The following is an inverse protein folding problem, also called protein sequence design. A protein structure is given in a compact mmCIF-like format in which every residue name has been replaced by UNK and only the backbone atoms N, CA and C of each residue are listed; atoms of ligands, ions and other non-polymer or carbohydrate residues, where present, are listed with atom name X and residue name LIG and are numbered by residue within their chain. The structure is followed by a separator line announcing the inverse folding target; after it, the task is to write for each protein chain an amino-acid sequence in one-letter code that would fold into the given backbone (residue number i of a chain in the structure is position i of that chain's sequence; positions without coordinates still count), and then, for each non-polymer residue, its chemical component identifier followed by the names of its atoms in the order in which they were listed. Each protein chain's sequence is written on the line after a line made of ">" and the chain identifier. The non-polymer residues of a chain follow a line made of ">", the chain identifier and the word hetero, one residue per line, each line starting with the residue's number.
data_IF_546574970115
#
_entry.id   IF_546574970115
#
_cell.length_a   1.000
_cell.length_b   1.000
_cell.length_c   1.000
_cell.angle_alpha   90.00
_cell.angle_beta   90.00
_cell.angle_gamma   90.00
#
_symmetry.space_group_name_H-M   'P 1'
#
loop_
_entity.id
_entity.type
_entity.pdbx_description
1 polymer ?
#
# COMPACT_ATOMS: atom_id res chain seq x y z
N UNK A 1 -9.88 3.60 15.36
CA UNK A 1 -8.74 3.91 14.22
C UNK A 1 -8.27 4.76 14.64
N UNK A 2 -7.75 5.88 14.97
CA UNK A 2 -7.04 6.53 15.50
C UNK A 2 -5.86 6.50 16.48
N UNK A 3 -6.47 5.61 17.28
CA UNK A 3 -5.42 4.81 18.29
C UNK A 3 -4.39 4.01 18.18
N UNK A 4 -5.06 2.76 16.91
CA UNK A 4 -4.48 1.88 16.36
C UNK A 4 -3.43 2.60 15.25
N UNK A 5 -3.25 2.96 14.61
CA UNK A 5 -2.28 4.36 13.92
C UNK A 5 -1.07 4.80 14.43
N UNK A 6 -1.70 5.25 15.93
CA UNK A 6 -0.82 5.98 16.57
C UNK A 6 -0.11 5.12 17.17
N UNK A 7 -0.47 4.33 17.63
CA UNK A 7 0.02 3.51 18.31
C UNK A 7 1.48 2.57 17.60
N UNK A 8 1.19 1.99 15.98
CA UNK A 8 2.43 1.33 15.58
C UNK A 8 3.10 2.58 14.86
N UNK A 9 2.90 3.89 14.80
CA UNK A 9 3.65 5.16 14.46
C UNK A 9 4.20 5.42 15.66
N UNK A 10 4.17 4.83 16.58
CA UNK A 10 5.06 5.29 17.86
C UNK A 10 6.43 4.36 17.59
N UNK A 11 6.25 2.59 17.12
CA UNK A 11 7.17 1.96 16.93
C UNK A 11 8.11 2.53 15.54
N UNK A 12 7.37 2.85 14.49
CA UNK A 12 7.87 3.51 13.28
C UNK A 12 8.89 4.49 13.70
N UNK A 13 8.49 5.77 14.45
CA UNK A 13 9.06 6.61 15.23
C UNK A 13 10.43 7.03 15.84
N UNK A 14 10.23 5.85 16.58
CA UNK A 14 11.27 5.58 17.00
C UNK A 14 12.66 5.15 16.26
N UNK A 15 12.12 4.58 15.08
CA UNK A 15 13.30 4.91 13.98
C UNK A 15 13.73 5.78 13.07
N UNK A 16 12.75 7.41 13.12
CA UNK A 16 13.48 8.11 12.58
C UNK A 16 13.20 9.27 13.96
N UNK A 17 14.55 9.84 13.48
CA UNK A 17 14.93 11.16 14.68
C UNK A 17 14.60 11.90 14.12
N UNK A 18 13.84 12.79 13.57
CA UNK A 18 13.28 13.84 13.17
C UNK A 18 12.64 14.14 11.82
N UNK A 19 11.37 14.57 12.05
CA UNK A 19 10.34 15.40 11.16
C UNK A 19 10.86 16.66 10.53
N UNK A 20 10.15 16.79 9.18
CA UNK A 20 10.89 18.46 8.33
C UNK A 20 9.63 18.38 8.02
N UNK A 21 9.36 20.25 8.17
CA UNK A 21 8.41 20.36 7.31
C UNK A 21 9.15 21.32 5.92
N UNK A 22 8.25 21.45 4.80
CA UNK A 22 8.91 22.56 3.73
C UNK A 22 8.57 23.59 4.26
N UNK A 23 9.31 24.75 4.49
CA UNK A 23 9.25 25.89 4.90
C UNK A 23 10.83 25.88 5.85
N UNK A 24 11.10 27.64 5.98
CA UNK A 24 12.33 27.96 7.26
C UNK A 24 12.09 26.56 8.04
N UNK A 25 13.43 26.21 8.38
CA UNK A 25 13.45 24.57 8.63
C UNK A 25 13.26 24.45 10.18
N UNK A 26 12.69 24.15 11.04
CA UNK A 26 12.60 23.35 12.48
C UNK A 26 12.22 21.97 12.06
N UNK A 27 13.60 21.55 12.71
CA UNK A 27 13.64 20.04 13.15
C UNK A 27 13.12 19.59 14.24
N UNK A 28 11.62 18.98 14.46
CA UNK A 28 11.37 18.27 15.50
C UNK A 28 11.78 16.80 15.69
N UNK A 29 12.22 16.76 16.80
CA UNK A 29 12.28 15.18 17.73
C UNK A 29 10.98 14.36 16.80
N UNK A 30 10.79 13.06 16.18
CA UNK A 30 9.52 12.43 15.89
C UNK A 30 8.81 12.46 16.81
N UNK A 31 9.31 12.10 18.56
CA UNK A 31 8.30 12.57 19.77
C UNK A 31 7.70 13.32 20.01
N UNK A 32 8.34 14.45 19.70
CA UNK A 32 7.84 15.99 20.21
C UNK A 32 6.68 16.36 18.63
N UNK A 33 7.00 15.97 17.90
CA UNK A 33 6.39 16.00 16.51
C UNK A 33 4.85 15.00 16.71
N UNK A 34 4.84 13.63 17.61
CA UNK A 34 3.89 12.92 17.74
C UNK A 34 3.11 13.44 18.56
N UNK A 35 3.72 14.31 19.46
CA UNK A 35 3.02 15.20 20.90
C UNK A 35 1.94 15.96 20.45
N UNK A 36 2.56 16.97 19.83
CA UNK A 36 2.03 17.79 18.61
C UNK A 36 0.56 17.36 17.81
N UNK A 37 0.95 16.40 17.32
CA UNK A 37 -0.06 15.87 16.55
C UNK A 37 -1.41 15.25 17.27
N UNK A 38 -0.76 15.18 18.38
CA UNK A 38 -1.95 14.20 19.45
C UNK A 38 -3.02 15.61 20.59
N UNK A 39 -1.84 16.84 19.95
CA UNK A 39 -2.22 17.89 21.14
C UNK A 39 -3.29 19.20 20.17
N UNK A 40 -2.68 18.89 19.13
CA UNK A 40 -3.27 20.05 17.91
C UNK A 40 -4.19 20.18 16.99
N UNK A 41 -5.35 20.44 16.45
CA UNK A 41 -5.86 20.20 15.59
C UNK A 41 -5.45 21.25 14.22
N UNK A 42 -3.84 20.88 14.42
CA UNK A 42 -3.16 21.97 13.45
C UNK A 42 -2.81 21.00 12.15
N UNK A 43 -2.85 21.82 11.08
CA UNK A 43 -3.03 21.76 10.03
C UNK A 43 -1.70 21.33 9.29
N UNK A 44 -1.32 19.38 9.34
CA UNK A 44 0.10 19.32 8.98
C UNK A 44 -0.35 19.22 7.80
N UNK A 45 -0.47 19.32 6.82
CA UNK A 45 -0.80 18.86 5.31
C UNK A 45 0.38 19.00 4.59
N UNK A 46 1.23 20.27 4.97
CA UNK A 46 2.83 20.50 4.62
C UNK A 46 3.73 19.84 5.17
N UNK A 47 3.39 18.58 5.99
CA UNK A 47 4.53 18.32 6.85
C UNK A 47 5.21 17.15 6.41
N UNK A 48 6.29 16.77 6.28
CA UNK A 48 6.76 15.57 5.70
C UNK A 48 8.05 14.70 6.38
N UNK A 49 7.87 13.68 6.32
CA UNK A 49 8.72 12.41 7.51
C UNK A 49 9.91 12.13 6.38
N UNK A 50 10.99 11.71 6.63
CA UNK A 50 11.56 11.40 6.42
C UNK A 50 13.37 10.80 7.45
N UNK A 51 13.23 9.23 6.89
CA UNK A 51 14.21 8.57 7.47
C UNK A 51 15.66 9.17 7.51
N UNK A 52 16.47 9.58 8.65
CA UNK A 52 17.59 10.00 8.88
C UNK A 52 18.34 9.33 7.74
N UNK A 53 19.70 10.18 7.46
CA UNK A 53 20.78 10.07 6.60
C UNK A 53 20.12 9.26 4.97
N UNK A 54 18.88 9.24 4.40
CA UNK A 54 18.24 9.01 3.07
C UNK A 54 17.44 10.49 3.15
N UNK A 55 18.60 10.81 1.37
CA UNK A 55 18.17 11.97 1.21
C UNK A 55 17.00 12.26 0.17
N UNK A 56 16.55 11.57 -0.44
CA UNK A 56 15.93 11.57 -1.65
C UNK A 56 14.42 11.31 -1.63
N UNK A 57 13.63 10.90 -0.53
CA UNK A 57 12.33 10.31 -0.71
C UNK A 57 11.85 10.80 0.82
N UNK A 58 10.17 11.70 1.08
CA UNK A 58 10.00 11.67 1.55
C UNK A 58 8.19 10.72 1.95
N UNK A 59 7.79 11.11 2.81
CA UNK A 59 6.49 10.59 3.41
C UNK A 59 5.15 11.42 3.84
N UNK A 60 3.92 12.14 3.21
CA UNK A 60 3.40 12.89 3.95
C UNK A 60 3.31 12.50 5.36
N UNK A 61 3.51 13.62 6.63
CA UNK A 61 3.27 13.06 7.96
C UNK A 61 1.44 12.84 8.06
N UNK A 62 1.10 13.44 7.47
CA UNK A 62 -0.36 12.59 7.17
C UNK A 62 -0.85 11.90 6.15
N UNK A 63 -0.67 10.72 5.82
CA UNK A 63 -0.93 9.91 4.52
C UNK A 63 -2.32 10.16 4.80
N UNK A 64 -3.70 10.14 3.69
CA UNK A 64 -4.80 9.71 3.89
C UNK A 64 -5.11 8.66 3.29
N UNK A 65 -5.88 8.06 4.06
CA UNK A 65 -6.64 6.64 3.73
C UNK A 65 -8.05 7.24 3.17
N UNK A 66 -7.68 7.27 1.57
CA UNK A 66 -8.86 7.63 0.74
C UNK A 66 -8.63 6.37 -0.38
N UNK A 67 -9.43 6.23 -1.35
CA UNK A 67 -10.22 5.85 -2.30
C UNK A 67 -8.73 5.30 -3.11
N UNK A 68 -7.94 6.30 -3.63
CA UNK A 68 -6.53 6.04 -3.91
C UNK A 68 -5.36 5.12 -3.23
N UNK A 69 -5.44 5.74 -2.00
CA UNK A 69 -4.48 4.76 -1.62
C UNK A 69 -4.60 3.35 -1.29
N UNK A 70 -6.05 3.63 -0.61
CA UNK A 70 -6.76 1.94 -0.77
C UNK A 70 -6.44 0.87 -1.89
N UNK A 71 -6.60 1.77 -3.23
CA UNK A 71 -6.45 1.02 -4.67
C UNK A 71 -4.56 0.71 -4.59
N UNK A 72 -3.86 1.71 -4.01
CA UNK A 72 -2.78 1.41 -4.50
C UNK A 72 -2.32 -0.03 -3.51
N UNK A 73 -2.69 0.12 -2.37
CA UNK A 73 -2.94 -1.09 -1.36
C UNK A 73 -3.38 -2.60 -2.01
N UNK A 74 -4.26 -2.75 -3.19
CA UNK A 74 -4.91 -3.58 -3.89
C UNK A 74 -3.87 -4.11 -4.83
N UNK A 75 -2.96 -2.90 -5.13
CA UNK A 75 -2.31 -3.35 -6.20
C UNK A 75 -0.98 -4.11 -5.97
N UNK A 76 -0.91 -3.27 -4.23
CA UNK A 76 0.48 -4.03 -3.65
C UNK A 76 0.32 -5.62 -3.04
N UNK A 77 -1.01 -5.78 -2.98
CA UNK A 77 -1.01 -7.18 -1.86
C UNK A 77 -1.59 -7.64 -3.53
N UNK A 78 -1.75 -7.92 -4.09
CA UNK A 78 -1.84 -8.61 -5.33
C UNK A 78 -0.25 -8.89 -6.01
N UNK A 79 0.25 -7.96 -6.89
CA UNK A 79 1.46 -7.86 -7.46
C UNK A 79 2.43 -7.10 -6.76
N UNK A 80 2.38 -6.82 -5.92
CA UNK A 80 3.46 -5.82 -4.55
C UNK A 80 4.48 -7.20 -4.29
N UNK A 81 5.62 -6.08 -3.95
CA UNK A 81 6.75 -6.79 -3.18
C UNK A 81 7.37 -5.49 -2.69
N UNK A 82 8.59 -5.74 -1.57
CA UNK A 82 9.56 -5.19 -1.11
C UNK A 82 10.28 -5.29 -1.67
N UNK A 83 11.52 -4.75 -2.31
CA UNK A 83 12.58 -4.55 -2.49
C UNK A 83 13.38 -3.86 -1.89
N UNK A 84 14.21 -4.17 -1.19
CA UNK A 84 15.09 -3.45 -0.43
C UNK A 84 14.49 -2.10 0.43
N UNK A 85 15.07 -0.83 -0.52
CA UNK A 85 14.19 0.47 0.01
C UNK A 85 12.88 1.17 -1.02
N UNK A 86 12.52 -0.17 -2.05
CA UNK A 86 11.90 0.18 -2.87
C UNK A 86 10.22 -0.78 -2.78
N UNK A 87 9.07 -0.26 -3.02
CA UNK A 87 8.25 -1.03 -3.17
C UNK A 87 8.02 -0.99 -4.46
N UNK A 88 8.03 -2.39 -5.40
CA UNK A 88 8.13 -3.16 -7.05
C UNK A 88 6.59 -3.83 -6.94
N UNK A 89 6.13 -3.12 -7.88
CA UNK A 89 4.70 -3.84 -8.29
C UNK A 89 4.75 -4.43 -9.89
N UNK A 90 4.68 -5.43 -10.28
CA UNK A 90 4.84 -5.80 -11.27
C UNK A 90 3.56 -5.99 -12.29
N UNK A 91 3.71 -5.29 -13.56
CA UNK A 91 2.51 -5.45 -14.25
C UNK A 91 2.69 -4.62 -15.58
N UNK A 92 1.86 -5.27 -16.44
CA UNK A 92 2.59 -5.21 -18.42
C UNK A 92 1.08 -4.18 -18.90
N UNK A 93 0.41 -3.79 -17.72
CA UNK A 93 -1.24 -3.56 -17.95
C UNK A 93 -0.99 -1.91 -17.98
N UNK A 94 -1.01 -1.15 -19.69
CA UNK A 94 -0.90 -0.40 -19.08
C UNK A 94 -1.98 0.93 -18.87
N UNK A 95 -2.97 0.49 -18.50
CA UNK A 95 -4.08 1.05 -17.74
C UNK A 95 -3.93 1.20 -16.26
N UNK A 96 -3.43 -0.06 -15.36
CA UNK A 96 -2.68 -0.42 -14.09
C UNK A 96 -1.81 0.89 -14.04
N UNK A 97 -0.74 0.45 -15.43
CA UNK A 97 0.81 1.54 -15.35
C UNK A 97 0.01 3.16 -15.05
N UNK A 98 -0.48 3.72 -16.05
CA UNK A 98 -0.98 4.78 -15.77
C UNK A 98 -2.04 5.21 -14.02
N UNK A 99 -2.82 4.53 -13.30
CA UNK A 99 -3.36 4.26 -12.81
C UNK A 99 -2.46 4.51 -11.50
N UNK A 100 -1.38 3.97 -11.50
CA UNK A 100 0.12 3.94 -10.46
C UNK A 100 0.43 5.21 -10.52
N UNK A 101 0.86 5.49 -11.66
CA UNK A 101 1.42 6.74 -11.81
C UNK A 101 0.72 8.12 -11.31
N UNK A 102 -0.57 8.15 -11.67
CA UNK A 102 -1.58 8.82 -11.42
C UNK A 102 -1.58 8.81 -9.35
N UNK A 103 -1.73 7.77 -8.41
CA UNK A 103 -2.02 7.70 -7.46
C UNK A 103 -0.88 8.15 -6.66
N UNK A 104 0.72 7.69 -7.20
CA UNK A 104 1.88 7.71 -6.73
C UNK A 104 1.89 9.05 -6.76
N UNK A 105 1.49 9.84 -7.87
CA UNK A 105 1.86 11.56 -7.43
C UNK A 105 0.75 12.14 -6.98
N UNK A 106 -0.45 11.60 -6.93
CA UNK A 106 -1.63 11.96 -5.80
C UNK A 106 -1.25 12.04 -4.34
N UNK A 107 -0.81 10.69 -3.95
CA UNK A 107 -0.60 10.61 -2.33
C UNK A 107 0.61 11.37 -1.95
N UNK A 108 1.61 11.33 -2.86
CA UNK A 108 3.02 11.25 -2.58
C UNK A 108 3.91 12.46 -3.42
N UNK A 109 3.10 13.82 -4.71
CA UNK A 109 3.82 14.54 -4.84
C UNK A 109 5.12 14.23 -6.09
N UNK A 110 5.21 12.61 -5.81
CA UNK A 110 6.35 12.14 -6.42
C UNK A 110 5.75 11.42 -7.95
N UNK A 111 7.12 10.98 -8.49
CA UNK A 111 6.80 10.34 -10.00
C UNK A 111 7.98 8.91 -9.73
N UNK A 112 7.21 7.87 -9.62
CA UNK A 112 7.27 6.45 -9.92
C UNK A 112 8.70 6.14 -10.59
N UNK A 113 9.31 5.23 -10.71
CA UNK A 113 10.62 4.95 -11.69
C UNK A 113 10.17 3.87 -11.91
N UNK A 114 10.59 3.44 -13.17
CA UNK A 114 10.12 1.91 -14.10
C UNK A 114 11.37 1.40 -14.05
N UNK A 115 11.29 0.15 -13.96
CA UNK A 115 12.46 -0.84 -14.35
C UNK A 115 11.58 -2.06 -15.30
N UNK A 116 12.17 -2.14 -16.27
CA UNK A 116 12.03 -2.94 -17.66
C UNK A 116 13.07 -3.89 -17.61
N UNK A 117 12.42 -5.03 -17.01
CA UNK A 117 13.19 -6.48 -17.48
C UNK A 117 13.11 -7.20 -18.76
N UNK A 118 14.08 -6.77 -19.79
CA UNK A 118 13.97 -7.37 -21.02
C UNK A 118 14.41 -8.91 -20.83
N UNK A 119 15.21 -9.25 -20.00
CA UNK A 119 15.80 -10.62 -19.78
C UNK A 119 14.37 -11.78 -19.10
N UNK A 120 13.71 -11.69 -18.77
CA UNK A 120 12.52 -12.46 -18.44
C UNK A 120 11.76 -12.88 -19.31
N UNK A 121 11.51 -14.32 -19.93
CA UNK A 121 10.89 -15.09 -21.20
C UNK A 121 9.62 -14.39 -20.33
N UNK A 122 9.54 -13.61 -21.53
CA UNK A 122 7.83 -12.41 -21.29
C UNK A 122 8.35 -11.13 -20.44
N UNK A 123 8.01 -10.16 -21.67
CA UNK A 123 8.55 -8.84 -21.01
C UNK A 123 7.85 -8.44 -19.65
N UNK A 124 8.47 -8.68 -18.84
CA UNK A 124 7.66 -8.13 -17.46
C UNK A 124 8.05 -6.45 -17.23
N UNK A 125 7.39 -6.00 -16.81
CA UNK A 125 7.24 -4.48 -16.44
C UNK A 125 7.25 -4.47 -14.84
N UNK A 126 8.31 -3.60 -14.30
CA UNK A 126 8.21 -3.45 -12.66
C UNK A 126 7.99 -1.69 -12.77
N UNK A 127 7.00 -1.23 -11.97
CA UNK A 127 6.56 0.00 -10.96
C UNK A 127 7.33 0.13 -10.52
N UNK A 128 8.53 0.89 -10.02
CA UNK A 128 9.38 0.94 -8.95
C UNK A 128 9.18 2.17 -8.04
N UNK A 129 8.77 1.92 -7.12
CA UNK A 129 8.65 2.90 -5.55
C UNK A 129 10.02 3.36 -4.78
N UNK A 130 10.61 4.03 -5.04
CA UNK A 130 11.84 4.26 -4.54
C UNK A 130 11.55 4.81 -3.18
N UNK A 131 10.39 4.40 -1.55
CA UNK A 131 10.41 5.80 -0.51
C UNK A 131 10.68 4.87 0.13
N UNK A 132 11.92 4.87 0.72
CA UNK A 132 11.93 3.87 1.77
C UNK A 132 11.09 4.24 3.26
N UNK A 133 10.27 5.55 3.95
CA UNK A 133 9.41 5.86 5.08
C UNK A 133 8.27 4.82 4.83
N UNK A 134 8.05 4.42 2.94
CA UNK A 134 6.80 3.68 2.65
C UNK A 134 6.85 2.63 2.81
N UNK A 135 8.23 2.22 2.67
CA UNK A 135 8.54 0.38 2.21
C UNK A 135 8.51 0.29 4.37
N UNK A 136 9.21 1.17 5.00
CA UNK A 136 9.00 1.31 6.50
C UNK A 136 7.14 1.21 6.84
N UNK A 137 6.70 2.15 6.71
CA UNK A 137 5.21 1.80 7.15
C UNK A 137 4.66 0.82 6.54
N UNK A 138 5.10 0.15 5.25
CA UNK A 138 4.53 -0.82 4.95
C UNK A 138 4.55 -2.43 5.95
N UNK A 139 5.73 -2.46 6.38
CA UNK A 139 6.56 -3.20 7.11
C UNK A 139 5.84 -3.27 8.46
N UNK A 140 5.72 -2.02 8.68
CA UNK A 140 4.64 -1.96 10.40
C UNK A 140 3.41 -1.97 10.14
N UNK A 141 2.90 -2.25 9.29
CA UNK A 141 1.40 -2.50 8.18
C UNK A 141 1.55 -4.12 8.35
N UNK A 142 2.32 -4.76 8.52
CA UNK A 142 2.57 -6.00 8.17
C UNK A 142 2.30 -6.55 6.46
N UNK A 143 2.47 -5.63 5.60
CA UNK A 143 2.19 -5.77 4.47
C UNK A 143 3.41 -6.61 3.61
N UNK A 144 5.00 -6.89 4.43
CA UNK A 144 6.16 -7.09 3.77
C UNK A 144 5.87 -8.99 3.86
N UNK A 145 5.21 -9.41 3.34
CA UNK A 145 5.11 -10.80 3.29
C UNK A 145 4.95 -11.66 1.52
N UNK A 146 5.48 -12.81 2.45
CA UNK A 146 5.66 -14.13 0.93
C UNK A 146 3.58 -13.63 0.37
N UNK A 147 3.90 -13.99 -0.46
CA UNK A 147 2.74 -14.69 -1.47
C UNK A 147 1.36 -15.62 -0.78
N UNK A 148 2.27 -16.90 0.11
CA UNK A 148 1.30 -17.42 0.50
C UNK A 148 1.02 -17.16 1.94
N UNK A 149 1.43 -16.68 2.49
CA UNK A 149 0.88 -15.18 3.98
C UNK A 149 0.25 -14.15 3.56
N UNK A 150 0.25 -13.55 2.81
CA UNK A 150 -0.93 -11.90 2.06
C UNK A 150 -1.71 -12.25 2.63
N UNK A 151 -2.08 -11.58 3.47
CA UNK A 151 -3.54 -10.99 4.19
C UNK A 151 -4.38 -9.23 4.32
N UNK A 152 -5.49 -9.46 4.03
CA UNK A 152 -6.23 -8.39 4.22
C UNK A 152 -5.89 -7.52 5.41
N UNK A 153 -4.89 -6.44 5.48
CA UNK A 153 -4.73 -5.71 6.34
C UNK A 153 -5.97 -5.31 7.35
N UNK A 154 -6.13 -5.27 8.67
CA UNK A 154 -7.58 -5.63 9.28
C UNK A 154 -7.85 -4.27 9.18
N UNK A 155 -7.65 -3.04 8.98
CA UNK A 155 -8.02 -1.54 8.83
C UNK A 155 -9.18 -1.42 7.68
N UNK A 156 -8.84 -2.24 6.55
CA UNK A 156 -9.70 -2.30 5.53
C UNK A 156 -10.83 -2.58 6.37
N UNK A 157 -11.69 -3.64 6.83
CA UNK A 157 -12.53 -3.69 7.32
C UNK A 157 -13.45 -2.62 7.75
N UNK A 158 -12.48 -1.57 8.53
CA UNK A 158 -13.59 -0.74 8.99
C UNK A 158 -14.01 0.79 8.47
N UNK A 159 -13.53 0.58 6.81
CA UNK A 159 -13.16 1.56 5.87
C UNK A 159 -14.86 1.70 5.50
N UNK A 160 -15.38 2.67 4.66
CA UNK A 160 -16.41 3.10 3.81
C UNK A 160 -16.43 1.78 2.55
N UNK A 161 -17.85 1.89 2.21
CA UNK A 161 -17.99 0.93 1.43
C UNK A 161 -17.10 1.27 0.16
N UNK A 162 -17.11 2.35 -0.60
CA UNK A 162 -16.25 2.98 -1.66
C UNK A 162 -15.20 2.76 -1.57
N UNK A 163 -14.22 2.83 -0.24
CA UNK A 163 -12.55 2.57 -0.09
C UNK A 163 -12.13 1.02 -0.23
N UNK A 164 -13.63 0.66 0.39
CA UNK A 164 -13.29 -1.28 0.23
C UNK A 164 -13.65 -1.62 -1.36
N UNK A 165 -14.36 -1.04 -1.67
CA UNK A 165 -14.72 -0.94 -3.61
C UNK A 165 -13.12 -0.85 -4.45
N UNK A 166 -12.76 0.61 -3.97
CA UNK A 166 -11.69 1.04 -4.45
C UNK A 166 -10.70 -0.16 -4.21
N UNK A 167 -10.10 -0.86 -2.77
CA UNK A 167 -9.32 -1.28 -2.44
C UNK A 167 -9.64 -2.36 -3.32
N UNK A 168 -10.70 -3.71 -3.28
CA UNK A 168 -11.20 -4.63 -3.87
C UNK A 168 -10.66 -4.39 -5.36
N UNK A 169 -10.90 -2.87 -6.27
CA UNK A 169 -10.62 -2.66 -7.85
C UNK A 169 -9.21 -2.92 -7.71
N UNK A 170 -8.28 -2.77 -6.71
CA UNK A 170 -6.60 -2.85 -7.27
C UNK A 170 -6.71 -4.15 -7.01
N UNK A 171 -6.75 -5.01 -6.11
CA UNK A 171 -6.46 -6.48 -5.95
C UNK A 171 -7.33 -7.14 -7.20
N UNK A 172 -8.53 -7.04 -7.55
CA UNK A 172 -8.70 -7.78 -9.02
C UNK A 172 -8.32 -7.51 -9.87
N UNK A 173 -7.58 -6.40 -10.35
CA UNK A 173 -7.16 -5.54 -11.49
C UNK A 173 -5.29 -6.23 -11.62
N UNK A 174 -4.74 -6.99 -10.42
CA UNK A 174 -3.92 -7.59 -10.73
C UNK A 174 -3.85 -8.71 -10.85
N UNK A 175 -4.37 -9.92 -9.51
CA UNK A 175 -4.39 -11.31 -9.67
C UNK A 175 -5.75 -11.89 -9.84
N UNK A 176 -7.14 -10.86 -10.53
CA UNK A 176 -8.33 -11.54 -10.96
C UNK A 176 -8.74 -11.40 -12.64
N UNK A 177 -9.21 -12.45 -12.75
CA UNK A 177 -10.01 -12.83 -14.17
C UNK A 177 -11.35 -12.69 -14.42
N UNK A 178 -12.16 -12.23 -15.36
CA UNK A 178 -12.95 -12.56 -15.93
C UNK A 178 -13.34 -12.88 -17.38
N UNK A 179 -13.86 -14.04 -16.76
CA UNK A 179 -14.23 -14.67 -18.12
C UNK A 179 -15.66 -14.85 -18.90
N UNK A 180 -16.53 -13.73 -18.75
CA UNK A 180 -17.64 -13.41 -19.00
C UNK A 180 -18.96 -14.02 -18.54
N UNK A 181 -18.83 -14.54 -17.73
CA UNK A 181 -19.43 -15.49 -16.86
C UNK A 181 -19.45 -14.91 -15.18
N UNK A 182 -17.95 -15.10 -15.12
CA UNK A 182 -17.30 -15.66 -13.93
C UNK A 182 -16.32 -14.80 -13.09
N UNK A 183 -16.11 -14.38 -12.35
CA UNK A 183 -15.13 -13.19 -11.93
C UNK A 183 -14.21 -14.11 -11.19
N UNK A 184 -12.94 -14.86 -11.24
CA UNK A 184 -12.36 -15.62 -10.54
C UNK A 184 -11.44 -14.48 -9.89
N UNK A 185 -10.78 -14.84 -8.81
CA UNK A 185 -9.16 -14.25 -8.21
C UNK A 185 -8.76 -15.35 -7.46
N UNK A 186 -7.21 -15.33 -7.77
CA UNK A 186 -6.24 -16.16 -7.58
C UNK A 186 -5.06 -15.96 -6.48
N UNK A 187 -5.04 -16.71 -5.47
CA UNK A 187 -4.31 -16.85 -4.99
C UNK A 187 -3.34 -17.80 -4.12
N UNK A 188 -2.35 -17.85 -3.61
CA UNK A 188 -1.73 -19.01 -2.56
C UNK A 188 -2.08 -18.90 -1.50
N UNK A 189 -2.14 -18.04 -0.76
CA UNK A 189 -2.48 -17.55 0.47
C UNK A 189 -4.01 -18.20 1.05
N UNK A 190 -4.04 -19.16 1.91
CA UNK A 190 -5.01 -19.06 2.43
C UNK A 190 -5.95 -18.46 2.81
N UNK A 191 -5.06 -17.33 4.15
CA UNK A 191 -5.75 -16.58 4.52
C UNK A 191 -6.23 -15.49 3.87
N UNK A 192 -5.97 -14.84 3.12
CA UNK A 192 -6.27 -13.85 1.77
C UNK A 192 -7.73 -14.37 1.02
N UNK A 193 -7.27 -15.48 0.67
CA UNK A 193 -9.07 -16.48 0.33
C UNK A 193 -9.76 -16.17 0.78
N UNK A 194 -9.74 -16.39 2.34
CA UNK A 194 -10.64 -16.48 3.60
C UNK A 194 -11.11 -15.11 3.85
N UNK A 195 -9.93 -13.67 3.87
CA UNK A 195 -10.47 -12.54 4.23
C UNK A 195 -11.36 -11.94 3.17
N UNK A 196 -11.02 -12.30 1.94
CA UNK A 196 -11.51 -11.87 0.16
C UNK A 196 -13.10 -12.40 0.34
N UNK A 197 -12.98 -13.44 1.03
CA UNK A 197 -14.66 -14.01 1.06
C UNK A 197 -15.45 -13.53 1.35
N UNK A 198 -14.93 -13.03 3.35
CA UNK A 198 -15.30 -12.18 4.31
C UNK A 198 -15.95 -10.34 3.70
N UNK A 199 -14.81 -10.36 2.66
CA UNK A 199 -15.18 -8.75 2.77
C UNK A 199 -15.84 -8.91 1.58
N UNK A 200 -16.28 -9.89 0.54
CA UNK A 200 -17.28 -9.81 -0.46
C UNK A 200 -18.51 -9.75 0.52
N UNK A 201 -18.83 -11.00 1.52
CA UNK A 201 -19.51 -11.05 1.71
C UNK A 201 -20.19 -9.19 2.34
N UNK A 202 -19.49 -8.89 2.86
CA UNK A 202 -19.86 -7.17 3.29
C UNK A 202 -21.21 -6.41 2.16
N UNK A 203 -20.68 -7.04 1.07
CA UNK A 203 -21.11 -6.48 -0.15
C UNK A 203 -22.71 -7.00 -0.30
N UNK A 204 -22.91 -8.25 -0.02
CA UNK A 204 -23.71 -9.22 -0.03
C UNK A 204 -23.74 -9.89 -1.10
N UNK A 205 -22.13 -10.03 -1.51
CA UNK A 205 -21.77 -10.82 -2.72
C UNK A 205 -21.15 -12.21 -2.13
N UNK A 206 -21.85 -13.78 -2.47
CA UNK A 206 -21.65 -14.98 -2.30
C UNK A 206 -20.61 -15.15 -3.00
N UNK A 207 -19.47 -15.78 -2.59
CA UNK A 207 -18.33 -16.07 -3.17
C UNK A 207 -17.72 -17.64 -3.07
N UNK A 208 -17.21 -18.43 -4.02
CA UNK A 208 -16.48 -19.82 -3.25
C UNK A 208 -15.06 -19.78 -3.41
N UNK A 209 -14.50 -20.42 -2.69
CA UNK A 209 -13.49 -21.21 -2.94
C UNK A 209 -13.20 -22.33 -2.84
N UNK A 210 -12.21 -22.32 -3.75
CA UNK A 210 -11.88 -23.63 -4.74
C UNK A 210 -10.35 -24.03 -4.87
N UNK A 211 -10.09 -25.10 -4.24
CA UNK A 211 -8.65 -25.55 -4.08
C UNK A 211 -7.94 -25.99 -5.80
N UNK A 212 -7.12 -25.77 -6.57
CA UNK A 212 -6.58 -26.38 -7.43
C UNK A 212 -4.78 -27.11 -7.31
N UNK A 213 -4.95 -28.57 -7.75
CA UNK A 213 -4.17 -28.88 -7.73
C UNK A 213 -2.93 -28.31 -8.88
N UNK A 214 -1.81 -27.78 -8.21
CA UNK A 214 -1.06 -27.40 -9.45
C UNK A 214 -0.31 -28.90 -10.01
N UNK A 215 -0.74 -29.35 -11.75
CA UNK A 215 0.12 -30.48 -11.90
C UNK A 215 1.29 -29.77 -12.19
N UNK A 216 1.91 -30.63 -11.65
CA UNK A 216 3.54 -30.99 -11.49
C UNK A 216 3.95 -30.68 -13.53
#
# INVERSE_FOLDING_TARGET
>A
FRKLVLKNLKEYFSNIKYAYSIGPVSRIKATSFLELMNKSETNFNHNYLRIKNITSNTLPAKLPINKDFCRFLGYFLSEGCIEGTSISIATIQPAMINDLIYIYKSLFNQKPRFRINDQAIGKSMKVMINNSPLVELFSILNLNRKSYEKKIPSFIYGLSIEKISSFLKGLYEGDGSFSGVRIEYYTTSKELANDLLYLLFTFGIVAKISMKKQSK
#
